data_IF_087963526722
#
_entry.id   IF_087963526722
#
_cell.length_a   1.000
_cell.length_b   1.000
_cell.length_c   1.000
_cell.angle_alpha   90.00
_cell.angle_beta   90.00
_cell.angle_gamma   90.00
#
_symmetry.space_group_name_H-M   'P 1'
#
loop_
_entity.id
_entity.type
_entity.pdbx_description
1 polymer ?
#
# COMPACT_ATOMS: atom_id res chain seq x y z
N UNK A 1 12.52 13.58 -4.97
CA UNK A 1 13.19 12.14 -4.07
C UNK A 1 12.08 11.48 -4.34
N UNK A 2 12.14 9.85 -4.41
CA UNK A 2 11.41 8.95 -4.45
C UNK A 2 11.15 8.31 -3.24
N UNK A 3 10.00 8.81 -2.63
CA UNK A 3 9.62 8.86 -1.11
C UNK A 3 8.75 6.88 -0.77
N UNK A 4 9.69 6.26 -1.33
CA UNK A 4 9.17 4.61 -0.83
C UNK A 4 10.10 3.92 0.19
N UNK A 5 9.50 3.23 1.06
CA UNK A 5 9.92 3.29 2.25
C UNK A 5 10.02 1.19 2.26
N UNK A 6 11.18 1.00 2.79
CA UNK A 6 10.98 -0.69 2.66
C UNK A 6 9.87 -1.66 3.53
N UNK A 7 9.31 -2.10 3.19
CA UNK A 7 8.10 -2.54 4.47
C UNK A 7 9.06 -3.36 5.50
N UNK A 8 10.29 -3.95 4.84
CA UNK A 8 11.50 -4.40 6.18
C UNK A 8 12.17 -4.01 7.35
N UNK A 9 11.93 -2.37 7.00
CA UNK A 9 12.51 -0.91 7.56
C UNK A 9 11.29 -0.56 8.26
N UNK A 10 10.29 -0.08 7.97
CA UNK A 10 9.14 0.29 8.59
C UNK A 10 7.77 -0.17 7.69
N UNK A 11 6.92 -0.67 8.13
CA UNK A 11 5.27 -0.67 7.80
C UNK A 11 4.40 0.59 7.84
N UNK A 12 3.60 0.79 7.40
CA UNK A 12 2.53 2.04 7.80
C UNK A 12 1.58 1.90 9.06
N UNK A 13 1.43 2.99 9.95
CA UNK A 13 0.68 2.99 10.88
C UNK A 13 -0.85 2.27 10.90
N UNK A 14 -1.35 1.32 11.09
CA UNK A 14 -2.85 1.13 11.53
C UNK A 14 -3.24 1.92 12.26
N UNK A 15 -3.96 2.77 12.46
CA UNK A 15 -4.76 3.61 13.18
C UNK A 15 -5.61 4.06 12.72
N UNK A 16 -6.48 3.70 11.75
CA UNK A 16 -7.86 3.70 10.93
C UNK A 16 -8.43 2.64 11.10
N UNK A 17 -9.56 2.51 11.81
CA UNK A 17 -10.50 1.52 11.79
C UNK A 17 -11.79 1.23 10.72
N UNK A 18 -10.97 0.31 9.76
CA UNK A 18 -12.54 0.01 8.46
C UNK A 18 -13.57 -0.62 9.00
N UNK A 19 -14.84 0.34 8.45
CA UNK A 19 -16.39 0.24 9.61
C UNK A 19 -16.92 -1.23 8.85
N UNK A 20 -16.26 -1.31 7.71
CA UNK A 20 -16.55 -3.09 6.75
C UNK A 20 -16.89 -4.67 8.08
N UNK A 21 -15.45 -4.30 8.16
CA UNK A 21 -15.03 -5.44 9.10
C UNK A 21 -14.11 -5.20 10.41
N UNK A 22 -14.12 -4.03 11.28
CA UNK A 22 -14.15 -3.63 12.36
C UNK A 22 -12.56 -3.60 12.63
N UNK A 23 -11.96 -3.77 11.60
CA UNK A 23 -10.09 -3.93 11.84
C UNK A 23 -9.54 -2.93 11.61
N UNK A 24 -8.18 -2.72 12.16
CA UNK A 24 -7.99 -1.70 12.51
C UNK A 24 -6.74 -1.91 11.32
N UNK A 25 -7.11 -0.72 10.26
CA UNK A 25 -6.28 -0.77 9.16
C UNK A 25 -5.24 0.50 8.81
N UNK A 26 -4.12 0.69 7.77
CA UNK A 26 -3.55 2.13 7.58
C UNK A 26 -3.84 2.86 6.63
N UNK A 27 -3.75 3.94 6.41
CA UNK A 27 -4.12 4.97 5.85
C UNK A 27 -4.19 4.33 3.95
N UNK A 28 -4.75 4.41 2.99
CA UNK A 28 -4.28 4.03 1.84
C UNK A 28 -2.91 4.46 1.34
N UNK A 29 -1.70 3.62 1.02
CA UNK A 29 -0.62 3.46 0.30
C UNK A 29 -0.77 2.89 -0.99
N UNK A 30 0.29 3.42 -1.61
CA UNK A 30 1.27 3.08 -2.95
C UNK A 30 1.45 1.88 -2.43
N UNK A 31 1.88 0.47 -3.18
CA UNK A 31 2.85 -0.92 -2.70
C UNK A 31 3.64 -1.06 -4.14
N UNK A 32 4.67 -1.45 -3.71
CA UNK A 32 4.93 -2.35 -5.36
C UNK A 32 5.98 -3.04 -4.88
N UNK A 33 6.17 -4.22 -5.51
CA UNK A 33 7.89 -5.21 -5.47
C UNK A 33 8.43 -4.80 -6.57
N UNK A 34 10.38 -4.02 -5.92
CA UNK A 34 10.84 -3.88 -6.33
C UNK A 34 11.77 -4.85 -7.40
N UNK A 35 11.33 -5.78 -7.68
CA UNK A 35 11.65 -6.57 -8.62
C UNK A 35 10.73 -7.13 -9.77
N UNK A 36 9.70 -6.40 -9.87
CA UNK A 36 9.07 -6.06 -10.80
C UNK A 36 8.47 -5.06 -11.48
N UNK A 37 9.36 -4.39 -12.46
CA UNK A 37 9.08 -2.85 -13.27
C UNK A 37 7.64 -2.61 -13.17
N UNK A 38 6.69 -3.57 -13.60
CA UNK A 38 5.47 -3.17 -13.57
C UNK A 38 4.37 -3.23 -12.97
N UNK A 39 5.04 -3.25 -11.27
CA UNK A 39 4.12 -3.43 -9.94
C UNK A 39 3.68 -2.28 -9.28
N UNK A 40 2.36 -1.77 -9.55
CA UNK A 40 1.96 -0.80 -8.72
C UNK A 40 0.91 -0.99 -7.91
N UNK A 41 0.73 -1.51 -6.71
CA UNK A 41 -1.30 -1.57 -6.09
C UNK A 41 -1.24 -0.36 -5.07
N UNK A 42 -2.52 -0.61 -4.68
CA UNK A 42 -3.40 0.43 -4.08
C UNK A 42 -3.10 -0.50 -2.87
N UNK A 43 -2.65 0.00 -1.29
CA UNK A 43 -3.44 -1.66 -0.09
C UNK A 43 -3.45 -0.85 0.99
N UNK A 44 -4.06 -1.43 2.14
CA UNK A 44 -3.60 -1.39 3.70
C UNK A 44 -3.08 -2.32 4.34
N UNK A 45 -2.25 -1.79 5.43
CA UNK A 45 -1.45 -2.33 6.04
C UNK A 45 -2.46 -3.23 7.18
N UNK A 46 -2.81 -4.23 7.64
CA UNK A 46 -3.41 -4.41 8.70
C UNK A 46 -3.20 -4.58 9.78
N UNK A 47 -3.20 -4.42 11.20
CA UNK A 47 -2.87 -4.57 12.16
C UNK A 47 -2.17 -6.25 12.62
N UNK A 48 -2.51 -7.22 11.90
CA UNK A 48 -1.61 -8.67 12.06
C UNK A 48 -0.82 -8.66 10.94
N UNK A 49 -0.19 -7.47 10.54
CA UNK A 49 1.04 -7.30 9.41
C UNK A 49 0.66 -7.69 7.90
N UNK A 50 -0.75 -7.96 7.88
CA UNK A 50 -1.10 -8.12 6.48
C UNK A 50 -1.41 -7.31 5.79
N UNK A 51 -1.62 -7.39 4.14
CA UNK A 51 -1.67 -6.42 3.44
C UNK A 51 -3.09 -6.90 2.53
N UNK A 52 -4.24 -5.59 2.70
CA UNK A 52 -5.32 -5.68 1.64
C UNK A 52 -5.09 -4.93 0.73
N UNK A 53 -4.73 -5.79 -0.46
CA UNK A 53 -4.22 -4.95 -1.58
C UNK A 53 -6.19 -4.69 -2.14
N UNK A 54 -6.03 -3.35 -2.63
CA UNK A 54 -7.34 -3.33 -3.36
C UNK A 54 -6.91 -3.88 -5.13
N UNK A 55 -7.58 -4.66 -5.95
CA UNK A 55 -7.26 -4.55 -7.18
C UNK A 55 -8.40 -3.32 -8.06
N UNK A 56 -7.91 -2.92 -8.96
CA UNK A 56 -8.93 -2.43 -10.00
C UNK A 56 -8.78 -3.94 -10.80
N UNK A 57 -10.17 -3.71 -11.01
CA UNK A 57 -10.87 -4.99 -11.88
C UNK A 57 -10.38 -5.35 -13.14
N UNK A 58 -9.42 -4.50 -14.26
CA UNK A 58 -8.54 -4.70 -14.93
C UNK A 58 -7.12 -4.24 -15.32
N UNK A 59 -6.34 -4.26 -14.47
CA UNK A 59 -5.01 -3.72 -14.65
C UNK A 59 -3.62 -4.94 -13.84
N UNK A 60 -3.05 -5.51 -14.94
CA UNK A 60 -1.89 -6.77 -14.42
C UNK A 60 -0.68 -5.99 -13.85
N UNK A 61 -0.91 -4.97 -12.49
CA UNK A 61 -0.04 -4.37 -12.03
C UNK A 61 -0.28 -4.61 -10.74
N UNK A 62 -0.40 -5.66 -9.88
CA UNK A 62 -0.27 -6.37 -8.85
C UNK A 62 0.80 -6.73 -8.57
N UNK A 63 1.44 -6.54 -7.39
CA UNK A 63 3.03 -6.74 -6.72
C UNK A 63 2.13 -8.40 -6.17
N UNK A 64 3.58 -9.24 -6.86
CA UNK A 64 3.56 -10.59 -6.25
C UNK A 64 4.43 -10.66 -4.91
N UNK A 65 4.82 -9.85 -3.92
CA UNK A 65 5.17 -9.36 -3.32
C UNK A 65 5.66 -8.03 -2.78
N UNK A 66 4.74 -7.45 -1.61
CA UNK A 66 4.88 -5.80 -1.31
C UNK A 66 6.57 -5.97 -1.07
N UNK A 67 7.44 -5.17 -1.37
CA UNK A 67 8.58 -4.94 -1.03
C UNK A 67 8.56 -3.43 -0.27
N UNK A 68 7.84 -2.12 -0.89
CA UNK A 68 7.86 -1.46 -0.50
C UNK A 68 6.75 -0.40 -0.41
N UNK A 69 6.52 0.82 0.23
CA UNK A 69 5.38 1.52 -0.02
C UNK A 69 5.47 2.76 0.27
N UNK A 70 4.80 3.68 -0.57
CA UNK A 70 4.52 5.06 0.20
C UNK A 70 3.31 5.89 0.20
N UNK A 71 3.04 6.73 0.87
CA UNK A 71 1.95 7.59 0.86
C UNK A 71 1.50 7.88 -0.57
N UNK A 72 0.06 7.96 -0.73
CA UNK A 72 -0.73 9.00 -1.78
C UNK A 72 0.14 10.34 -1.71
N UNK A 73 0.36 10.56 -3.64
CA UNK A 73 1.11 11.42 -3.55
C UNK A 73 -0.26 12.72 -3.42
N UNK A 74 0.45 13.85 -2.88
CA UNK A 74 -0.36 14.69 -2.55
C UNK A 74 -1.39 15.73 -4.11
N UNK A 75 -2.65 15.95 -4.15
CA UNK A 75 -3.12 16.44 -5.12
C UNK A 75 -1.95 17.43 -5.78
N UNK A 76 -2.30 17.33 -7.40
CA UNK A 76 -1.44 18.74 -7.56
C UNK A 76 -1.80 19.97 -7.33
N UNK A 77 -1.29 21.35 -7.19
CA UNK A 77 -1.50 22.44 -6.93
C UNK A 77 -1.78 23.50 -8.23
N UNK A 78 -2.99 24.29 -8.42
CA UNK A 78 -2.88 25.13 -9.30
C UNK A 78 -2.18 26.03 -9.82
#
# INVERSE_FOLDING_TARGET
>A
MSDWIKCSDLLPACNHECTSDETMVSRTVLVTDSRELQSLGIAHMRLDRTWKLYGGDYDFMHPTEITHWQPLPAPPAE
#
